data_IF_637352603849
#
_entry.id   IF_637352603849
#
_cell.length_a   1.000
_cell.length_b   1.000
_cell.length_c   1.000
_cell.angle_alpha   90.00
_cell.angle_beta   90.00
_cell.angle_gamma   90.00
#
_symmetry.space_group_name_H-M   'P 1'
#
loop_
_entity.id
_entity.type
_entity.pdbx_description
1 polymer ?
#
# COMPACT_ATOMS: atom_id res chain seq x y z
N UNK A 1 9.98 7.80 1.97
CA UNK A 1 10.17 9.37 2.50
C UNK A 1 8.86 9.77 1.66
N UNK A 2 8.73 9.74 0.75
CA UNK A 2 7.26 10.41 -0.10
C UNK A 2 6.13 10.15 0.63
N UNK A 3 5.90 8.77 1.27
CA UNK A 3 4.33 8.26 2.05
C UNK A 3 4.51 8.47 3.46
N UNK A 4 5.73 10.27 3.99
CA UNK A 4 5.37 10.23 4.82
C UNK A 4 5.91 9.04 6.27
N UNK A 5 6.40 8.27 5.64
CA UNK A 5 7.05 7.25 6.84
C UNK A 5 8.31 7.57 7.23
N UNK A 6 8.63 7.76 8.93
CA UNK A 6 9.59 8.06 9.18
C UNK A 6 10.96 7.24 9.17
N UNK A 7 11.78 7.61 9.02
CA UNK A 7 13.53 7.57 8.61
C UNK A 7 13.71 5.97 9.60
N UNK A 8 13.46 5.97 10.94
CA UNK A 8 13.58 4.94 12.10
C UNK A 8 12.56 3.93 11.82
N UNK A 9 11.36 4.51 11.21
CA UNK A 9 10.39 3.21 10.86
C UNK A 9 10.61 1.33 10.70
N UNK A 10 10.63 0.24 11.37
CA UNK A 10 11.09 -0.86 11.54
C UNK A 10 10.38 -1.22 10.14
N UNK A 11 9.10 -1.00 9.11
CA UNK A 11 9.46 -1.41 7.75
C UNK A 11 10.78 -1.02 7.28
N UNK A 12 11.43 -0.20 7.11
CA UNK A 12 12.76 0.06 6.93
C UNK A 12 13.98 -0.34 6.66
N UNK A 13 14.10 -1.14 7.77
CA UNK A 13 14.90 -2.22 8.29
C UNK A 13 15.73 -3.20 7.45
N UNK A 14 16.92 -3.69 7.39
CA UNK A 14 17.49 -4.55 6.62
C UNK A 14 16.52 -6.07 6.72
N UNK A 15 15.72 -6.22 7.74
CA UNK A 15 15.50 -7.09 8.39
C UNK A 15 14.01 -7.09 7.66
N UNK A 16 13.16 -6.11 6.91
CA UNK A 16 11.91 -6.97 6.21
C UNK A 16 11.59 -5.92 4.91
N UNK A 17 13.30 -5.09 3.99
CA UNK A 17 13.17 -4.93 3.26
C UNK A 17 14.31 -5.10 2.18
N UNK A 18 14.34 -5.98 1.07
CA UNK A 18 15.05 -6.02 0.56
C UNK A 18 15.95 -4.60 -0.08
N UNK A 19 16.92 -4.21 0.54
CA UNK A 19 18.12 -3.18 -0.07
C UNK A 19 19.34 -4.13 -1.40
N UNK A 20 19.66 -2.81 -2.25
CA UNK A 20 20.20 -3.26 -3.14
C UNK A 20 21.67 -3.35 -3.38
N UNK A 21 22.98 -4.29 -3.71
CA UNK A 21 24.01 -3.80 -3.40
C UNK A 21 24.95 -3.26 -4.71
N UNK A 22 23.90 -3.59 -5.98
CA UNK A 22 24.25 -2.60 -6.80
C UNK A 22 23.13 -2.52 -7.55
N UNK A 23 22.90 -1.61 -7.95
CA UNK A 23 23.37 0.03 -7.71
C UNK A 23 23.01 -0.24 -5.84
N UNK A 24 23.86 0.52 -5.18
CA UNK A 24 23.54 0.40 -3.67
C UNK A 24 22.45 1.99 -3.39
N UNK A 25 22.92 2.73 -4.09
CA UNK A 25 22.40 4.20 -3.98
C UNK A 25 21.64 4.28 -5.72
N UNK A 26 20.50 4.98 -6.08
CA UNK A 26 20.23 5.91 -6.63
C UNK A 26 20.18 7.67 -7.16
N UNK A 27 20.39 8.25 -8.04
CA UNK A 27 19.56 9.40 -8.15
C UNK A 27 18.62 9.81 -7.80
N UNK A 28 18.55 10.85 -7.11
CA UNK A 28 16.93 11.51 -6.69
C UNK A 28 17.51 12.87 -6.73
N UNK A 29 16.46 13.47 -7.26
CA UNK A 29 16.51 15.32 -7.58
C UNK A 29 16.18 15.87 -5.99
N UNK A 30 17.91 16.71 -5.95
CA UNK A 30 17.90 17.52 -5.20
C UNK A 30 16.34 18.30 -4.85
N UNK A 31 15.91 18.69 -5.43
CA UNK A 31 14.15 19.38 -5.37
C UNK A 31 13.56 18.44 -4.24
N UNK A 32 13.23 17.41 -4.64
CA UNK A 32 12.32 16.21 -3.92
C UNK A 32 12.99 15.77 -2.91
N UNK A 33 14.40 15.51 -2.68
CA UNK A 33 14.56 15.28 -1.22
C UNK A 33 15.28 16.57 -0.50
N UNK A 34 14.94 17.52 -0.57
CA UNK A 34 14.99 19.09 -0.22
C UNK A 34 13.37 18.96 0.37
N UNK A 35 12.33 19.13 -0.77
CA UNK A 35 10.84 19.07 -0.18
C UNK A 35 10.63 18.01 0.64
N UNK A 36 11.39 16.95 0.91
CA UNK A 36 10.75 15.38 1.72
C UNK A 36 11.90 15.73 3.23
N UNK A 37 12.95 16.30 2.94
CA UNK A 37 13.63 17.00 4.31
C UNK A 37 12.74 17.66 5.44
N UNK A 38 12.14 19.10 4.46
CA UNK A 38 11.52 19.87 4.95
C UNK A 38 9.46 19.35 5.70
N UNK A 39 9.17 18.24 4.97
CA UNK A 39 8.11 17.67 5.34
C UNK A 39 7.98 16.87 6.36
N UNK A 40 9.47 16.09 6.41
CA UNK A 40 9.51 15.14 7.74
C UNK A 40 9.85 16.02 8.81
N UNK A 41 10.73 16.67 8.77
CA UNK A 41 11.47 17.85 10.27
C UNK A 41 10.34 18.90 10.60
N UNK A 42 9.33 19.51 9.44
CA UNK A 42 8.76 20.77 9.91
C UNK A 42 6.97 20.01 9.78
N UNK A 43 6.68 19.68 8.80
CA UNK A 43 5.42 19.34 8.44
C UNK A 43 4.84 20.18 7.06
N UNK A 44 5.79 20.95 6.35
CA UNK A 44 5.54 21.87 5.36
C UNK A 44 4.60 22.51 6.02
N UNK A 45 3.59 23.31 5.01
CA UNK A 45 2.40 23.87 5.22
C UNK A 45 1.08 23.24 5.47
N UNK A 46 1.34 22.39 6.10
CA UNK A 46 0.02 21.05 6.59
C UNK A 46 -0.63 21.20 7.81
N UNK A 47 0.25 22.23 8.62
CA UNK A 47 -0.49 22.17 10.55
C UNK A 47 -0.04 20.89 10.85
N UNK A 48 1.45 20.28 10.12
CA UNK A 48 1.46 19.04 10.96
C UNK A 48 3.29 19.39 11.21
N UNK A 49 3.57 19.03 12.92
CA UNK A 49 5.07 19.54 13.18
C UNK A 49 5.77 18.92 12.67
N UNK A 50 5.90 17.44 11.51
CA UNK A 50 6.65 16.66 11.21
C UNK A 50 6.50 15.55 11.91
N UNK A 51 8.12 15.14 11.67
CA UNK A 51 8.38 13.70 13.14
C UNK A 51 9.20 14.71 13.68
N UNK A 52 9.91 15.85 13.51
CA UNK A 52 10.66 16.55 14.51
C UNK A 52 12.05 15.78 14.70
N UNK A 53 12.43 14.99 13.68
CA UNK A 53 14.28 14.65 13.83
C UNK A 53 14.80 14.70 12.84
N UNK A 54 16.13 14.99 12.68
CA UNK A 54 16.88 15.09 11.54
C UNK A 54 16.51 14.23 10.29
N UNK A 55 16.32 14.79 9.10
CA UNK A 55 16.55 13.99 7.88
C UNK A 55 17.75 13.70 7.14
N UNK A 56 17.53 12.36 7.23
CA UNK A 56 19.18 11.67 6.69
C UNK A 56 18.81 11.33 4.98
N UNK A 57 19.12 12.20 3.84
CA UNK A 57 18.75 12.96 2.61
C UNK A 57 20.12 11.70 2.12
N UNK A 58 21.24 11.21 2.68
CA UNK A 58 21.69 9.64 1.80
C UNK A 58 20.76 8.23 1.83
N UNK A 59 19.98 8.74 3.12
CA UNK A 59 19.08 7.69 3.85
C UNK A 59 18.02 7.11 2.26
N UNK A 60 17.63 8.74 2.29
CA UNK A 60 16.52 8.50 0.68
C UNK A 60 16.93 7.98 -0.50
N UNK A 61 18.39 7.66 -0.70
CA UNK A 61 19.21 7.52 -1.63
C UNK A 61 19.04 6.00 -2.29
N UNK A 62 19.32 5.09 -0.93
CA UNK A 62 19.25 4.03 -0.75
C UNK A 62 18.09 3.30 -1.64
N UNK A 63 19.06 2.27 -2.69
CA UNK A 63 18.73 1.45 -3.61
C UNK A 63 17.81 0.24 -2.87
N UNK A 64 16.24 0.10 -3.61
CA UNK A 64 15.79 -0.84 -3.06
C UNK A 64 14.91 -1.41 -3.96
N UNK A 65 13.95 -2.80 -3.55
CA UNK A 65 13.04 -3.55 -4.42
C UNK A 65 11.84 -2.82 -3.57
N UNK A 66 10.98 -2.72 -4.68
CA UNK A 66 9.53 -1.83 -3.99
C UNK A 66 9.11 -2.79 -2.72
N UNK A 67 8.33 -2.48 -1.96
CA UNK A 67 7.87 -3.05 -0.85
C UNK A 67 6.34 -3.09 -0.40
N UNK A 68 5.62 -1.89 -1.64
CA UNK A 68 4.24 -1.79 -2.10
C UNK A 68 3.80 -0.88 -2.99
N UNK A 69 2.74 -1.21 -3.88
CA UNK A 69 2.21 -0.65 -4.92
C UNK A 69 2.43 1.22 -4.87
N UNK A 70 1.97 1.50 -3.80
CA UNK A 70 1.36 3.01 -2.98
C UNK A 70 2.79 3.80 -3.85
N UNK A 71 4.13 3.42 -4.23
CA UNK A 71 5.42 4.13 -4.55
C UNK A 71 4.76 4.83 -5.95
N UNK A 72 3.67 4.09 -6.38
CA UNK A 72 3.00 4.22 -7.96
C UNK A 72 2.03 5.51 -7.68
N UNK A 73 1.57 4.84 -6.86
CA UNK A 73 -0.02 6.23 -6.58
C UNK A 73 0.61 7.60 -6.03
N UNK A 74 1.85 7.46 -5.15
CA UNK A 74 2.05 8.85 -5.16
C UNK A 74 2.72 9.58 -6.19
N UNK A 75 3.16 8.83 -7.37
CA UNK A 75 3.60 9.35 -8.33
C UNK A 75 2.38 10.02 -9.25
N UNK A 76 1.25 8.75 -9.03
CA UNK A 76 0.18 9.74 -10.10
C UNK A 76 -0.37 10.31 -9.65
N UNK A 77 -0.78 10.95 -8.15
CA UNK A 77 -1.18 11.84 -7.27
C UNK A 77 -0.09 13.49 -7.89
N UNK A 78 1.12 13.21 -7.96
CA UNK A 78 2.07 14.11 -8.38
C UNK A 78 1.90 14.42 -9.46
N UNK A 79 1.84 13.92 -10.61
CA UNK A 79 1.37 14.47 -12.22
C UNK A 79 -0.23 14.35 -12.26
N UNK A 80 -0.63 14.58 -11.40
CA UNK A 80 -2.47 14.88 -11.82
C UNK A 80 -2.88 15.22 -10.54
N UNK A 81 -1.90 16.53 -9.75
CA UNK A 81 -2.54 17.42 -8.36
C UNK A 81 -4.56 17.53 -8.32
N UNK A 82 -4.84 17.91 -9.96
CA UNK A 82 -5.85 18.98 -9.57
C UNK A 82 -6.98 17.65 -10.62
N UNK A 83 -7.02 16.43 -10.87
CA UNK A 83 -7.43 15.51 -11.87
C UNK A 83 -8.38 14.84 -10.93
N UNK A 84 -9.45 15.08 -10.99
CA UNK A 84 -10.20 13.41 -10.19
C UNK A 84 -10.26 12.40 -11.06
N UNK A 85 -9.69 11.36 -9.89
CA UNK A 85 -9.42 9.97 -10.51
C UNK A 85 -9.86 9.06 -9.47
N UNK A 86 -10.04 7.59 -10.37
CA UNK A 86 -10.45 6.57 -9.97
C UNK A 86 -9.48 5.38 -10.50
N UNK A 87 -8.59 4.84 -9.62
CA UNK A 87 -7.10 4.53 -10.39
C UNK A 87 -7.47 3.12 -9.74
N UNK A 88 -6.91 1.83 -10.35
CA UNK A 88 -6.16 0.83 -9.41
C UNK A 88 -5.09 0.20 -10.52
N UNK A 89 -4.33 -0.11 -9.57
CA UNK A 89 -3.21 -0.96 -9.87
C UNK A 89 -2.87 -2.59 -9.77
N UNK A 90 -2.10 -3.16 -10.75
CA UNK A 90 -1.76 -4.40 -9.52
C UNK A 90 -0.15 -4.80 -10.01
N UNK A 91 0.74 -4.94 -9.15
CA UNK A 91 1.94 -5.28 -9.16
C UNK A 91 2.81 -6.37 -8.52
N UNK A 92 3.51 -6.71 -8.59
CA UNK A 92 4.31 -7.72 -7.96
C UNK A 92 5.26 -6.71 -6.88
N UNK A 93 5.40 -6.57 -5.66
CA UNK A 93 6.25 -6.17 -4.47
C UNK A 93 6.91 -7.34 -4.09
N UNK A 94 8.00 -6.99 -3.19
CA UNK A 94 9.08 -7.55 -2.38
C UNK A 94 9.30 -7.55 -1.24
N UNK A 95 9.15 -8.29 -0.07
CA UNK A 95 9.25 -7.75 1.49
C UNK A 95 10.18 -9.05 2.40
N UNK A 96 11.23 -8.63 2.95
CA UNK A 96 11.88 -9.81 3.31
C UNK A 96 11.10 -10.69 4.68
N UNK A 97 10.21 -10.75 4.05
CA UNK A 97 9.14 -11.84 5.44
C UNK A 97 9.72 -13.32 4.73
N UNK A 98 9.73 -14.33 6.19
CA UNK A 98 9.93 -15.66 6.15
C UNK A 98 8.53 -16.41 5.28
N UNK A 99 9.16 -17.09 4.30
CA UNK A 99 8.17 -18.43 3.90
C UNK A 99 7.23 -19.31 4.74
N UNK A 100 6.16 -18.94 4.75
CA UNK A 100 5.04 -19.50 5.44
C UNK A 100 3.87 -19.82 4.46
N UNK A 101 2.51 -20.23 5.24
CA UNK A 101 1.64 -20.81 4.95
C UNK A 101 0.78 -19.63 4.09
N UNK A 102 1.21 -18.11 4.44
CA UNK A 102 0.56 -16.79 4.37
C UNK A 102 1.12 -16.10 3.82
N UNK A 103 2.75 -15.72 4.08
CA UNK A 103 3.47 -14.89 3.37
C UNK A 103 4.93 -15.61 2.49
N UNK A 104 4.41 -14.80 1.41
CA UNK A 104 5.70 -15.41 0.55
C UNK A 104 6.78 -13.74 0.11
N UNK A 105 7.94 -13.77 -0.03
CA UNK A 105 8.83 -12.88 -0.13
C UNK A 105 8.39 -12.18 -1.65
N UNK A 106 8.02 -12.59 -2.53
CA UNK A 106 7.47 -11.95 -3.59
C UNK A 106 6.11 -12.30 -3.77
N UNK A 107 4.96 -11.06 -3.98
CA UNK A 107 3.83 -11.48 -4.22
C UNK A 107 2.97 -10.25 -5.18
N UNK A 108 1.35 -10.39 -5.57
CA UNK A 108 1.21 -9.40 -5.88
C UNK A 108 0.22 -8.21 -5.33
N UNK A 109 0.68 -7.19 -5.07
CA UNK A 109 -0.56 -6.36 -4.46
C UNK A 109 -1.17 -5.58 -5.39
N UNK A 110 -2.53 -5.05 -5.39
CA UNK A 110 -3.51 -4.68 -5.67
C UNK A 110 -3.63 -3.38 -4.83
N UNK A 111 -3.75 -2.68 -5.09
CA UNK A 111 -4.16 -1.27 -4.77
C UNK A 111 -4.88 0.26 -5.65
N UNK A 112 -5.71 0.33 -5.12
CA UNK A 112 -6.79 1.32 -6.02
C UNK A 112 -6.76 2.71 -4.64
N UNK A 113 -6.94 3.67 -5.55
CA UNK A 113 -7.17 5.03 -5.41
C UNK A 113 -8.63 5.31 -5.48
N UNK A 114 -9.10 6.63 -4.93
CA UNK A 114 -10.41 7.68 -5.60
C UNK A 114 -9.55 9.14 -4.81
N UNK A 115 -9.25 9.89 -5.66
CA UNK A 115 -8.94 11.14 -5.45
C UNK A 115 -9.97 11.82 -5.88
N UNK A 116 -10.53 13.05 -5.00
CA UNK A 116 -11.52 13.65 -5.55
C UNK A 116 -11.96 14.81 -4.19
N UNK A 117 -12.64 15.75 -4.66
CA UNK A 117 -12.28 17.14 -3.48
C UNK A 117 -13.61 16.52 -2.28
N UNK A 118 -14.43 15.91 -2.64
CA UNK A 118 -15.26 15.33 -1.49
C UNK A 118 -15.22 13.80 -1.32
N UNK A 119 -14.20 13.16 -1.38
CA UNK A 119 -13.62 11.87 -1.28
C UNK A 119 -13.32 12.07 0.43
N UNK A 120 -14.01 10.81 1.29
CA UNK A 120 -14.17 10.48 2.73
C UNK A 120 -14.19 8.84 2.75
N UNK A 121 -14.09 8.91 4.02
CA UNK A 121 -14.02 7.70 5.28
C UNK A 121 -15.08 7.01 4.48
N UNK A 122 -16.49 7.31 4.64
CA UNK A 122 -17.97 6.72 4.52
C UNK A 122 -17.60 6.24 2.87
N UNK A 123 -17.33 6.97 1.93
CA UNK A 123 -16.93 6.39 0.28
C UNK A 123 -16.01 5.43 0.35
N UNK A 124 -14.98 5.36 0.59
CA UNK A 124 -13.85 4.64 0.90
C UNK A 124 -14.70 3.36 1.29
N UNK A 125 -15.10 2.95 2.67
CA UNK A 125 -15.63 1.82 3.24
C UNK A 125 -16.86 1.19 2.10
N UNK A 126 -17.39 2.02 1.95
CA UNK A 126 -18.96 1.74 1.08
C UNK A 126 -18.22 1.24 -0.26
N UNK A 127 -17.27 1.63 -0.78
CA UNK A 127 -16.46 1.33 -2.06
C UNK A 127 -15.84 -0.34 -1.52
N UNK A 128 -15.41 -0.30 -0.19
CA UNK A 128 -14.85 -1.48 -0.05
C UNK A 128 -15.90 -2.86 0.35
N UNK A 129 -16.58 -3.05 0.63
CA UNK A 129 -17.93 -2.76 1.11
C UNK A 129 -18.44 -3.81 -0.25
N UNK A 130 -18.80 -2.72 -1.22
CA UNK A 130 -19.20 -3.11 -2.48
C UNK A 130 -18.40 -3.95 -3.29
N UNK A 131 -16.86 -3.56 -3.38
CA UNK A 131 -16.05 -4.73 -4.13
C UNK A 131 -16.09 -6.10 -3.43
N UNK A 132 -16.14 -6.14 -2.06
CA UNK A 132 -15.71 -7.94 -1.51
C UNK A 132 -17.21 -8.34 -1.69
N UNK A 133 -18.84 -7.27 -1.43
CA UNK A 133 -19.86 -8.07 -1.77
C UNK A 133 -20.18 -8.62 -3.57
N UNK A 134 -18.91 -7.77 -4.32
CA UNK A 134 -19.08 -8.29 -5.57
C UNK A 134 -18.24 -9.58 -5.80
N UNK A 135 -17.24 -9.80 -5.15
CA UNK A 135 -16.36 -11.05 -5.37
C UNK A 135 -16.94 -11.95 -4.80
N UNK A 136 -18.70 -11.85 -4.02
CA UNK A 136 -18.71 -12.81 -3.28
C UNK A 136 -19.04 -13.16 -1.71
N UNK A 137 -18.53 -12.20 -1.40
CA UNK A 137 -17.92 -12.07 0.60
C UNK A 137 -18.93 -10.35 0.87
N UNK A 138 -19.84 -10.95 1.18
CA UNK A 138 -21.02 -9.59 1.69
C UNK A 138 -20.96 -9.20 2.65
N UNK A 139 -20.76 -10.16 3.80
CA UNK A 139 -20.18 -10.03 5.17
C UNK A 139 -18.62 -9.14 5.30
N UNK A 140 -18.59 -7.93 5.48
CA UNK A 140 -17.84 -7.27 5.35
C UNK A 140 -17.53 -6.42 6.87
N UNK A 141 -16.44 -6.57 6.99
CA UNK A 141 -15.63 -5.84 8.74
C UNK A 141 -14.94 -4.89 8.46
N UNK A 142 -15.15 -3.76 8.88
CA UNK A 142 -13.98 -2.55 8.96
C UNK A 142 -13.86 -2.04 9.73
N UNK A 143 -12.65 -2.11 10.69
CA UNK A 143 -11.99 -2.18 12.03
C UNK A 143 -10.73 -0.52 11.73
N UNK A 144 -11.02 0.22 13.14
CA UNK A 144 -9.58 1.03 13.13
C UNK A 144 -8.28 0.69 12.99
N UNK A 145 -7.24 0.81 12.59
CA UNK A 145 -5.83 0.43 12.10
C UNK A 145 -4.62 1.19 12.36
N UNK A 146 -3.77 1.23 11.83
CA UNK A 146 -2.55 2.87 11.93
C UNK A 146 -1.73 2.15 10.58
N UNK A 147 -1.87 3.13 10.10
CA UNK A 147 -0.91 3.04 8.54
C UNK A 147 0.05 4.42 8.57
N UNK A 148 1.66 4.60 8.80
CA UNK A 148 1.67 5.95 8.84
C UNK A 148 1.63 7.10 7.90
N UNK A 149 1.01 6.67 6.77
CA UNK A 149 0.40 7.38 5.63
C UNK A 149 -0.48 7.51 5.08
N UNK A 150 -1.76 7.18 6.22
CA UNK A 150 -3.12 7.53 6.31
C UNK A 150 -3.17 8.57 7.32
N UNK A 151 -4.76 8.95 7.94
CA UNK A 151 -4.98 9.51 8.65
C UNK A 151 -6.59 9.63 8.38
N UNK A 152 -7.67 9.10 9.09
CA UNK A 152 -7.47 7.92 9.23
C UNK A 152 -7.84 7.11 8.75
N UNK A 153 -7.01 5.52 9.36
CA UNK A 153 -6.88 4.27 9.05
C UNK A 153 -7.94 2.98 9.36
N UNK A 154 -7.76 2.10 8.27
CA UNK A 154 -8.88 1.34 8.38
C UNK A 154 -8.13 -0.29 8.15
N UNK A 155 -8.51 -1.45 8.23
CA UNK A 155 -8.49 -2.73 7.89
C UNK A 155 -9.87 -3.15 7.53
N UNK A 156 -10.01 -4.10 6.91
CA UNK A 156 -11.09 -4.82 6.35
C UNK A 156 -10.99 -5.87 6.45
N UNK A 157 -11.94 -7.06 7.06
CA UNK A 157 -11.83 -8.24 7.04
C UNK A 157 -13.26 -8.53 6.34
N UNK A 158 -13.07 -9.87 6.20
CA UNK A 158 -14.19 -10.62 5.37
C UNK A 158 -14.82 -11.99 6.49
N UNK A 159 -16.08 -12.42 6.15
CA UNK A 159 -16.34 -13.51 6.81
C UNK A 159 -16.08 -14.68 5.76
N UNK A 160 -15.29 -15.83 6.36
CA UNK A 160 -14.79 -16.79 5.44
C UNK A 160 -14.55 -18.03 6.02
N UNK A 161 -15.70 -19.20 6.01
CA UNK A 161 -15.58 -20.09 6.95
C UNK A 161 -16.18 -19.99 8.29
N UNK A 162 -16.54 -18.57 8.38
CA UNK A 162 -16.78 -18.61 9.86
C UNK A 162 -15.98 -18.07 10.81
N UNK A 163 -15.13 -17.36 10.27
CA UNK A 163 -14.21 -16.70 10.40
C UNK A 163 -13.57 -15.32 10.16
N UNK A 164 -13.53 -14.43 11.02
CA UNK A 164 -12.87 -13.24 10.08
C UNK A 164 -11.54 -13.24 9.63
N UNK A 165 -11.75 -12.86 8.50
CA UNK A 165 -10.08 -12.43 7.57
C UNK A 165 -9.80 -11.64 7.41
N UNK A 166 -8.75 -11.10 7.50
CA UNK A 166 -8.00 -9.86 7.15
C UNK A 166 -7.64 -9.77 5.74
N UNK A 167 -7.98 -8.97 5.02
CA UNK A 167 -7.51 -8.79 3.45
C UNK A 167 -7.23 -8.28 3.15
N UNK A 168 -6.99 -6.80 3.70
CA UNK A 168 -5.95 -5.64 3.66
C UNK A 168 -6.11 -4.19 3.92
N UNK A 169 -5.33 -2.98 4.06
CA UNK A 169 -5.71 -2.00 4.69
C UNK A 169 -6.21 -0.84 3.78
N UNK A 170 -6.82 -0.04 4.31
CA UNK A 170 -7.23 1.20 3.95
C UNK A 170 -7.05 2.68 4.68
N UNK A 171 -7.30 3.79 3.63
CA UNK A 171 -7.33 5.15 4.47
C UNK A 171 -7.66 6.09 3.56
N UNK A 172 -7.21 7.41 4.34
CA UNK A 172 -7.17 8.41 3.69
C UNK A 172 -5.99 9.38 3.78
N UNK A 173 -4.95 9.27 2.87
CA UNK A 173 -3.89 9.57 2.88
C UNK A 173 -3.88 10.96 3.70
N UNK A 174 -2.47 10.92 4.40
CA UNK A 174 -2.55 12.28 5.55
C UNK A 174 -2.08 13.68 4.82
N UNK A 175 -2.29 14.71 4.73
CA UNK A 175 -1.83 15.63 3.95
C UNK A 175 -0.36 15.80 4.09
N UNK A 176 0.73 15.51 4.75
CA UNK A 176 2.23 15.66 4.83
C UNK A 176 2.27 14.56 3.66
N UNK A 177 1.58 13.76 2.86
CA UNK A 177 1.79 13.06 1.78
C UNK A 177 1.30 13.50 0.49
N UNK A 178 0.05 14.53 0.51
CA UNK A 178 -0.39 14.72 -0.65
C UNK A 178 -0.54 16.34 -1.08
N UNK A 179 0.02 17.33 0.37
CA UNK A 179 -0.05 18.59 0.06
C UNK A 179 1.39 18.56 -0.94
N UNK A 180 2.42 18.59 0.01
CA UNK A 180 3.73 18.54 -0.80
C UNK A 180 3.65 18.35 -2.47
N UNK A 181 2.67 17.78 -2.67
CA UNK A 181 2.45 17.36 -4.28
C UNK A 181 2.00 17.98 -4.55
N UNK A 182 1.29 19.18 -4.64
CA UNK A 182 0.37 20.30 -4.64
C UNK A 182 -1.43 19.57 -4.63
N UNK A 183 -2.01 18.53 -4.20
CA UNK A 183 -2.89 18.11 -3.35
C UNK A 183 -3.61 18.75 -2.57
N UNK A 184 -4.83 19.31 -2.15
CA UNK A 184 -5.16 19.22 -0.81
C UNK A 184 -6.44 18.46 -1.06
N UNK A 185 -7.31 17.82 -2.05
CA UNK A 185 -8.13 17.03 -2.38
C UNK A 185 -7.30 15.81 -1.67
N UNK A 186 -8.68 15.17 -0.91
CA UNK A 186 -8.76 13.81 0.13
C UNK A 186 -8.14 12.72 -1.27
N UNK A 187 -7.34 11.78 -0.99
CA UNK A 187 -7.23 10.43 -1.52
C UNK A 187 -7.05 9.28 -0.50
N UNK A 188 -8.62 9.01 -0.75
CA UNK A 188 -9.06 7.39 -0.20
C UNK A 188 -7.80 6.18 -1.35
N UNK A 189 -7.02 5.41 -0.25
CA UNK A 189 -6.68 4.19 -0.94
C UNK A 189 -6.76 3.12 0.05
N UNK A 190 -6.48 2.06 -0.82
CA UNK A 190 -6.76 0.48 -0.18
C UNK A 190 -5.90 -0.20 -1.35
N UNK A 191 -5.51 -1.28 -0.27
CA UNK A 191 -4.76 -2.47 -1.08
C UNK A 191 -4.81 -3.77 -0.40
N UNK A 192 -4.70 -4.70 -1.17
CA UNK A 192 -4.84 -5.91 -0.55
C UNK A 192 -3.42 -6.99 -1.33
N UNK A 193 -3.80 -8.12 -0.72
CA UNK A 193 -2.61 -8.72 -1.38
C UNK A 193 -3.63 -10.01 -2.64
N UNK A 194 -3.43 -10.03 -4.03
CA UNK A 194 -4.21 -10.68 -5.09
C UNK A 194 -3.83 -12.35 -4.67
N UNK A 195 -2.88 -12.46 -4.08
CA UNK A 195 -2.72 -14.12 -3.61
C UNK A 195 -3.83 -14.40 -2.48
N UNK A 196 -4.01 -13.76 -1.69
CA UNK A 196 -4.97 -14.00 -0.44
C UNK A 196 -6.36 -13.89 -0.99
N UNK A 197 -6.74 -12.95 -2.35
CA UNK A 197 -8.09 -12.94 -2.83
C UNK A 197 -7.87 -14.40 -3.98
N UNK A 198 -7.24 -14.77 -4.06
CA UNK A 198 -7.05 -15.97 -5.21
C UNK A 198 -7.09 -17.02 -4.18
N UNK A 199 -6.63 -17.25 -3.40
CA UNK A 199 -6.60 -18.00 -2.11
C UNK A 199 -8.10 -18.51 -1.54
N UNK A 200 -8.90 -17.64 -1.23
CA UNK A 200 -10.03 -17.61 -1.20
C UNK A 200 -11.19 -17.73 -2.27
N UNK A 201 -10.72 -17.85 -3.39
CA UNK A 201 -11.34 -17.80 -4.23
C UNK A 201 -11.21 -19.31 -5.18
N UNK A 202 -9.81 -20.01 -4.99
CA UNK A 202 -9.40 -20.83 -5.35
C UNK A 202 -9.73 -22.16 -4.08
N UNK A 203 -10.44 -21.94 -2.96
CA UNK A 203 -10.40 -22.50 -1.64
C UNK A 203 -9.40 -23.50 -1.19
N UNK A 204 -8.30 -22.15 -0.69
CA UNK A 204 -6.87 -22.91 -1.03
C UNK A 204 -6.42 -22.19 0.52
N UNK A 205 -5.78 -23.59 1.18
CA UNK A 205 -5.17 -22.67 2.65
C UNK A 205 -3.67 -22.36 2.89
N UNK A 206 -2.93 -22.67 1.95
CA UNK A 206 -1.65 -22.52 1.47
C UNK A 206 -0.86 -21.56 0.29
N UNK A 207 -0.23 -20.18 0.62
CA UNK A 207 -0.18 -19.50 -0.61
C UNK A 207 0.71 -19.93 -1.70
N UNK A 208 1.47 -21.01 -0.94
CA UNK A 208 2.80 -21.55 -2.06
C UNK A 208 2.08 -22.41 -2.92
N UNK A 209 1.14 -23.26 -2.75
CA UNK A 209 0.42 -24.28 -3.72
C UNK A 209 -0.27 -22.96 -5.00
N UNK A 210 -0.58 -21.63 -5.22
CA UNK A 210 -0.42 -20.84 -6.46
C UNK A 210 1.15 -20.51 -7.11
N UNK A 211 2.45 -21.36 -6.59
CA UNK A 211 3.23 -21.06 -7.13
C UNK A 211 4.23 -22.49 -7.17
N UNK A 212 3.80 -23.39 -7.17
CA UNK A 212 4.13 -24.91 -7.47
C UNK A 212 3.47 -25.10 -9.25
N UNK A 213 5.06 -25.88 -9.89
CA UNK A 213 4.55 -25.74 -10.78
C UNK A 213 4.19 -27.13 -11.00
N UNK A 214 2.85 -27.45 -11.30
CA UNK A 214 1.61 -28.39 -11.11
C UNK A 214 0.80 -28.58 -12.31
N UNK A 215 1.59 -28.73 -13.19
CA UNK A 215 0.59 -28.37 -14.79
C UNK A 215 0.04 -29.34 -14.51
N UNK A 216 -0.89 -30.10 -13.92
CA UNK A 216 -2.13 -31.37 -14.36
C UNK A 216 -2.69 -30.40 -13.63
N UNK A 217 -2.65 -29.75 -12.13
CA UNK A 217 -3.69 -29.11 -11.75
C UNK A 217 -4.18 -27.39 -12.50
N UNK A 218 -2.76 -27.18 -13.25
CA UNK A 218 -3.25 -25.85 -13.62
C UNK A 218 -4.11 -26.14 -14.83
N UNK A 219 -4.24 -27.52 -15.67
CA UNK A 219 -4.96 -27.80 -16.59
C UNK A 219 -6.56 -28.18 -16.24
N UNK A 220 -6.93 -28.09 -15.16
CA UNK A 220 -7.74 -29.17 -14.52
C UNK A 220 -8.39 -27.58 -13.87
N UNK A 221 -8.10 -26.41 -13.69
CA UNK A 221 -8.36 -25.50 -12.85
C UNK A 221 -9.37 -25.09 -13.45
N UNK A 222 -10.90 -25.05 -12.86
CA UNK A 222 -11.73 -24.25 -13.55
C UNK A 222 -12.01 -22.52 -14.02
N UNK A 223 -12.37 -22.68 -15.25
CA UNK A 223 -12.66 -20.97 -15.86
C UNK A 223 -13.51 -20.40 -14.27
N UNK A 224 -12.99 -19.48 -13.49
CA UNK A 224 -13.67 -18.47 -12.78
C UNK A 224 -14.35 -17.16 -13.44
#
# INVERSE_FOLDING_TARGET
DALFIPQSHPARTMQDTFYLSNPDKIEVDKKYLDLWANVHEHGHDTGSKGWGAEFDKDESKKALLRTHTTVNTVRHIANNPDLPSKVFGIGRVFRQETIDRTHLPEFHQIEGIIHEPNANLSMLISTLKTFYSKMGYPDVRVRPAYFPYTEPSVEVDILWRGEWLELGGAGIFRPEVTEPLGTEWPVCAWGMGLERLAMLILDLDDIRQLYQPDLERLQKMPLI
#
